data_IF_602826439320
#
_entry.id   IF_602826439320
#
_cell.length_a   1.000
_cell.length_b   1.000
_cell.length_c   1.000
_cell.angle_alpha   90.00
_cell.angle_beta   90.00
_cell.angle_gamma   90.00
#
_symmetry.space_group_name_H-M   'P 1'
#
loop_
_entity.id
_entity.type
_entity.pdbx_description
1 polymer ?
#
# COMPACT_ATOMS: atom_id res chain seq x y z
N UNK A 1 -2.61 11.11 3.18
CA UNK A 1 -3.71 11.36 2.55
C UNK A 1 -4.84 12.50 2.30
N UNK A 2 -4.88 13.28 3.20
CA UNK A 2 -5.91 14.78 2.68
C UNK A 2 -5.44 15.59 1.97
N UNK A 3 -3.77 15.93 1.70
CA UNK A 3 -2.97 17.14 1.58
C UNK A 3 -3.20 16.56 -0.60
N UNK A 4 -3.30 15.12 -0.78
CA UNK A 4 -2.85 14.64 -2.29
C UNK A 4 -3.83 13.45 -2.31
N UNK A 5 -4.13 12.65 -1.76
CA UNK A 5 -5.05 11.54 -2.39
C UNK A 5 -6.79 12.41 -2.46
N UNK A 6 -7.14 12.84 -1.58
CA UNK A 6 -8.73 13.36 -1.74
C UNK A 6 -8.67 14.74 -2.20
N UNK A 7 -7.59 15.60 -2.79
CA UNK A 7 -7.06 16.86 -4.15
C UNK A 7 -7.73 15.82 -5.34
N UNK A 8 -6.95 15.36 -5.38
CA UNK A 8 -6.82 14.19 -6.76
C UNK A 8 -7.75 12.74 -7.13
N UNK A 9 -8.74 12.65 -5.96
CA UNK A 9 -9.70 11.93 -5.99
C UNK A 9 -11.11 13.03 -6.75
N UNK A 10 -10.79 13.90 -6.20
CA UNK A 10 -11.83 15.24 -6.61
C UNK A 10 -11.62 15.56 -8.00
N UNK A 11 -10.10 16.17 -8.45
CA UNK A 11 -10.11 16.49 -9.49
C UNK A 11 -10.23 15.33 -10.86
N UNK A 12 -10.35 13.80 -10.53
CA UNK A 12 -10.38 13.11 -11.42
C UNK A 12 -11.75 12.26 -11.67
N UNK A 13 -12.47 13.07 -10.65
CA UNK A 13 -14.26 12.65 -10.32
C UNK A 13 -14.69 13.66 -11.46
N UNK A 14 -14.13 15.00 -11.15
CA UNK A 14 -14.64 16.18 -11.75
C UNK A 14 -14.18 16.24 -13.47
N UNK A 15 -13.15 15.29 -13.66
CA UNK A 15 -12.84 15.09 -15.25
C UNK A 15 -13.38 13.79 -15.50
N UNK A 16 -14.23 13.22 -15.16
CA UNK A 16 -15.50 12.39 -15.56
C UNK A 16 -15.20 11.06 -15.54
N UNK A 17 -13.94 10.70 -14.45
CA UNK A 17 -13.30 9.60 -14.26
C UNK A 17 -14.16 9.11 -13.18
N UNK A 18 -14.62 7.64 -13.57
CA UNK A 18 -15.49 6.90 -12.74
C UNK A 18 -14.37 5.81 -11.75
N UNK A 19 -14.68 6.12 -10.09
CA UNK A 19 -14.31 5.53 -8.76
C UNK A 19 -14.95 4.74 -8.64
N UNK A 20 -14.48 3.92 -9.13
CA UNK A 20 -15.37 2.18 -7.89
C UNK A 20 -14.53 1.85 -6.70
N UNK A 21 -14.85 2.57 -5.69
CA UNK A 21 -14.53 1.23 -4.42
C UNK A 21 -14.97 0.52 -3.70
N UNK A 22 -14.25 -0.20 -3.35
CA UNK A 22 -14.65 -1.50 -2.62
C UNK A 22 -15.53 -2.45 -3.73
N UNK A 23 -14.87 -2.73 -4.65
CA UNK A 23 -14.84 -3.36 -6.20
C UNK A 23 -13.47 -4.30 -6.26
N UNK A 24 -13.68 -5.21 -5.90
CA UNK A 24 -12.33 -6.27 -5.83
C UNK A 24 -12.84 -7.32 -7.60
N UNK A 25 -11.77 -6.77 -8.04
CA UNK A 25 -11.47 -7.68 -9.31
C UNK A 25 -11.45 -9.00 -9.14
N UNK A 26 -11.83 -9.99 -9.50
CA UNK A 26 -11.47 -11.26 -9.61
C UNK A 26 -10.90 -12.11 -10.30
N UNK A 27 -11.83 -12.05 -11.80
CA UNK A 27 -10.66 -12.18 -13.21
C UNK A 27 -10.83 -11.47 -14.19
N UNK A 28 -9.91 -12.12 -14.81
CA UNK A 28 -9.62 -10.73 -16.52
C UNK A 28 -10.28 -11.95 -17.41
N UNK A 29 -11.02 -12.00 -18.42
CA UNK A 29 -11.37 -12.60 -19.50
C UNK A 29 -10.67 -12.47 -20.43
N UNK A 30 -9.90 -13.13 -21.89
CA UNK A 30 -8.80 -12.91 -22.19
C UNK A 30 -9.70 -13.63 -23.68
N UNK A 31 -9.30 -13.36 -24.91
CA UNK A 31 -9.54 -14.02 -26.13
C UNK A 31 -8.20 -14.25 -26.77
N UNK A 32 -8.09 -15.07 -27.15
CA UNK A 32 -6.68 -15.24 -27.78
C UNK A 32 -6.89 -15.39 -29.43
N UNK A 33 -5.84 -14.31 -29.85
CA UNK A 33 -5.94 -13.43 -30.70
C UNK A 33 -4.59 -13.40 -31.72
N UNK A 34 -4.02 -14.75 -32.30
CA UNK A 34 -2.78 -15.09 -33.14
C UNK A 34 -2.68 -15.22 -31.69
N UNK A 35 -1.00 -14.30 -31.29
CA UNK A 35 -0.23 -14.32 -30.49
C UNK A 35 -0.04 -13.32 -29.53
N UNK A 36 -1.49 -12.72 -29.59
CA UNK A 36 -2.01 -11.77 -28.30
C UNK A 36 -2.89 -12.10 -27.88
N UNK A 37 -2.82 -11.86 -26.51
CA UNK A 37 -3.99 -12.11 -25.56
C UNK A 37 -5.03 -10.54 -25.55
N UNK A 38 -6.14 -10.37 -25.88
CA UNK A 38 -6.97 -9.08 -26.01
C UNK A 38 -8.31 -9.32 -24.69
N UNK A 39 -7.98 -8.54 -23.57
CA UNK A 39 -8.75 -8.32 -22.64
C UNK A 39 -10.17 -8.40 -23.33
N UNK A 40 -11.31 -9.12 -22.39
CA UNK A 40 -12.61 -9.22 -23.42
C UNK A 40 -13.41 -8.51 -21.72
N UNK A 41 -13.46 -8.73 -20.96
CA UNK A 41 -14.14 -8.66 -19.44
C UNK A 41 -13.25 -8.56 -18.59
N UNK A 42 -13.95 -8.23 -17.42
CA UNK A 42 -13.39 -8.11 -16.27
C UNK A 42 -14.55 -8.83 -14.99
N UNK A 43 -14.33 -9.64 -14.40
CA UNK A 43 -15.51 -10.04 -13.47
C UNK A 43 -14.60 -9.46 -12.25
N UNK A 44 -15.73 -8.73 -11.50
CA UNK A 44 -15.73 -8.19 -10.28
C UNK A 44 -16.69 -8.18 -9.13
N UNK A 45 -16.08 -8.46 -7.62
CA UNK A 45 -17.15 -8.65 -6.68
C UNK A 45 -17.26 -7.12 -5.55
N UNK A 46 -18.24 -6.88 -5.69
CA UNK A 46 -18.73 -5.44 -5.25
C UNK A 46 -19.79 -5.67 -4.54
N UNK A 47 -19.78 -5.64 -3.06
CA UNK A 47 -20.94 -5.88 -1.75
C UNK A 47 -21.37 -7.29 -1.74
N UNK A 48 -20.33 -8.53 -2.21
CA UNK A 48 -20.78 -9.93 -2.60
C UNK A 48 -21.56 -9.99 -3.63
N UNK A 49 -21.51 -9.79 -4.10
CA UNK A 49 -22.30 -9.89 -5.75
C UNK A 49 -21.31 -9.74 -7.12
N UNK A 50 -21.11 -10.85 -7.82
CA UNK A 50 -20.69 -10.55 -8.86
C UNK A 50 -20.84 -10.03 -9.80
N UNK A 51 -20.08 -8.70 -10.89
CA UNK A 51 -20.58 -7.85 -12.27
C UNK A 51 -19.70 -8.65 -12.66
N UNK A 52 -19.94 -8.47 -14.13
CA UNK A 52 -19.60 -8.71 -15.38
C UNK A 52 -18.90 -7.02 -16.06
N UNK A 53 -17.95 -7.11 -16.25
CA UNK A 53 -17.77 -5.33 -16.85
C UNK A 53 -16.94 -6.06 -18.22
N UNK A 54 -17.70 -5.70 -19.42
CA UNK A 54 -17.16 -5.64 -20.88
C UNK A 54 -16.14 -5.12 -21.30
N UNK A 55 -15.22 -5.37 -21.83
CA UNK A 55 -14.04 -4.15 -22.19
C UNK A 55 -14.54 -4.34 -23.74
N UNK A 56 -14.56 -3.39 -24.44
CA UNK A 56 -14.53 -3.20 -25.46
C UNK A 56 -12.97 -3.15 -26.70
N UNK A 57 -13.28 -3.13 -28.15
CA UNK A 57 -11.96 -3.44 -28.79
C UNK A 57 -11.06 -2.36 -28.24
N UNK A 58 -11.74 -1.14 -28.47
CA UNK A 58 -10.81 0.16 -28.02
C UNK A 58 -10.77 0.53 -26.82
N UNK A 59 -10.81 -0.07 -25.91
CA UNK A 59 -10.47 -0.10 -24.48
C UNK A 59 -8.88 -0.66 -24.11
N UNK A 60 -8.20 0.43 -23.07
CA UNK A 60 -7.50 -0.35 -22.39
C UNK A 60 -7.32 -0.92 -20.89
N UNK A 61 -6.75 -2.01 -20.47
CA UNK A 61 -7.18 -2.30 -18.91
C UNK A 61 -5.52 -2.32 -18.65
N UNK A 62 -5.21 -1.66 -17.43
CA UNK A 62 -4.24 -1.74 -17.05
C UNK A 62 -4.34 -2.54 -15.58
N UNK A 63 -3.55 -3.23 -15.54
CA UNK A 63 -3.86 -4.05 -14.02
C UNK A 63 -2.50 -3.88 -13.01
N UNK A 64 -2.55 -3.31 -12.24
CA UNK A 64 -1.45 -3.59 -11.11
C UNK A 64 -1.74 -4.20 -9.56
N UNK A 65 -1.04 -5.19 -9.43
CA UNK A 65 -1.35 -6.30 -8.74
C UNK A 65 0.33 -6.42 -7.64
N UNK A 66 -0.04 -7.10 -6.65
CA UNK A 66 0.88 -7.45 -5.84
C UNK A 66 1.64 -6.43 -5.35
N UNK A 67 0.78 -5.66 -4.26
CA UNK A 67 1.29 -4.27 -3.47
C UNK A 67 1.83 -4.99 -2.40
N UNK A 68 3.21 -4.82 -1.91
CA UNK A 68 3.98 -4.95 -0.61
C UNK A 68 3.03 -4.65 0.99
N UNK A 69 1.99 -3.65 0.44
CA UNK A 69 1.55 -3.28 1.56
C UNK A 69 -0.35 -3.71 1.33
N UNK A 70 -0.43 -4.50 0.65
CA UNK A 70 -1.46 -5.19 0.24
C UNK A 70 -1.92 -5.97 1.74
N UNK A 71 -1.25 -6.73 2.30
CA UNK A 71 -1.38 -7.68 3.55
C UNK A 71 -1.43 -7.24 4.74
N UNK A 72 -1.18 -5.48 4.93
CA UNK A 72 -1.45 -4.84 5.80
C UNK A 72 -2.14 -4.81 6.97
N UNK A 73 -1.68 -4.92 8.18
CA UNK A 73 -2.66 -5.17 9.48
C UNK A 73 -2.35 -4.01 10.07
N UNK A 74 -3.94 -3.37 10.69
CA UNK A 74 -3.25 -2.18 11.38
C UNK A 74 -3.45 -2.37 12.90
N UNK A 75 -2.57 -2.00 13.80
CA UNK A 75 -3.36 -2.05 15.70
C UNK A 75 -3.40 -0.64 15.76
N UNK A 76 -3.79 -0.47 16.97
CA UNK A 76 -4.23 0.66 17.50
C UNK A 76 -3.01 0.93 18.90
N UNK A 77 -3.26 1.86 19.58
CA UNK A 77 -2.25 2.14 20.90
C UNK A 77 -2.43 0.99 22.02
N UNK A 78 -3.98 0.39 21.53
CA UNK A 78 -3.97 -0.47 22.89
C UNK A 78 -3.69 -1.60 22.72
N UNK A 79 -3.78 -2.59 21.29
CA UNK A 79 -4.07 -3.37 20.68
C UNK A 79 -2.61 -3.48 19.45
N UNK A 80 -1.85 -4.48 19.76
CA UNK A 80 -0.85 -4.76 18.46
C UNK A 80 -1.56 -5.66 17.35
N UNK A 81 -1.44 -5.52 16.16
CA UNK A 81 -2.13 -5.93 14.95
C UNK A 81 -1.49 -7.35 15.10
N UNK A 82 -2.36 -8.13 14.25
CA UNK A 82 -2.20 -9.54 14.36
C UNK A 82 -1.69 -9.98 13.42
N UNK A 83 -0.24 -9.96 13.41
CA UNK A 83 0.84 -10.67 12.38
C UNK A 83 1.19 -11.82 12.54
N UNK A 84 0.21 -12.47 12.49
CA UNK A 84 0.43 -13.95 12.54
C UNK A 84 0.77 -14.04 10.59
N UNK A 85 2.26 -14.12 10.91
CA UNK A 85 3.07 -14.32 9.09
C UNK A 85 3.07 -15.98 8.65
N UNK A 86 2.28 -16.46 8.85
CA UNK A 86 2.57 -18.08 8.05
C UNK A 86 2.45 -17.64 6.41
N UNK A 87 3.24 -18.53 5.57
CA UNK A 87 3.30 -18.65 4.27
C UNK A 87 2.22 -19.42 3.79
N UNK A 88 1.49 -19.98 4.63
CA UNK A 88 -0.03 -20.49 4.13
C UNK A 88 -0.99 -19.16 4.21
N UNK A 89 -0.94 -18.35 4.71
CA UNK A 89 -2.01 -17.05 4.51
C UNK A 89 -1.45 -15.89 3.65
N UNK A 90 -0.46 -15.75 3.40
CA UNK A 90 0.10 -14.82 2.40
C UNK A 90 0.50 -14.88 1.64
N UNK A 91 -0.12 -13.88 0.01
CA UNK A 91 0.02 -14.27 -1.47
C UNK A 91 -1.76 -14.43 -1.70
N UNK A 92 -2.78 -15.00 -1.15
CA UNK A 92 -3.78 -15.17 -0.81
C UNK A 92 -4.32 -14.24 -0.65
N UNK A 93 -4.15 -12.98 -0.49
CA UNK A 93 -5.15 -11.91 -0.99
C UNK A 93 -5.36 -11.22 -1.79
N UNK A 94 -6.47 -10.90 -2.28
CA UNK A 94 -7.10 -9.60 -3.45
C UNK A 94 -6.09 -9.85 -4.41
N UNK A 95 -5.24 -8.46 -4.64
CA UNK A 95 -4.31 -8.68 -5.91
C UNK A 95 -3.01 -9.97 -6.07
N UNK A 96 -2.71 -10.13 -4.88
CA UNK A 96 -2.22 -11.74 -5.17
C UNK A 96 -2.73 -12.50 -5.84
N UNK A 97 -4.22 -12.72 -5.24
CA UNK A 97 -4.74 -13.79 -6.01
C UNK A 97 -5.20 -13.70 -7.32
N UNK A 98 -5.53 -12.55 -7.83
CA UNK A 98 -5.70 -12.39 -9.05
C UNK A 98 -4.35 -12.52 -9.83
N UNK A 99 -3.08 -11.83 -9.49
CA UNK A 99 -1.48 -12.32 -10.20
C UNK A 99 -1.35 -13.56 -10.34
N UNK A 100 -1.73 -14.43 -9.58
CA UNK A 100 -1.57 -16.17 -9.40
C UNK A 100 -2.26 -16.64 -10.37
N UNK A 101 -3.39 -16.32 -10.27
CA UNK A 101 -4.52 -17.14 -11.61
C UNK A 101 -4.56 -16.03 -12.69
N UNK A 102 -3.56 -15.18 -13.24
CA UNK A 102 -3.11 -14.77 -14.36
C UNK A 102 -2.37 -15.54 -14.84
N UNK A 103 -1.27 -15.79 -13.69
CA UNK A 103 -0.07 -16.50 -14.21
C UNK A 103 0.09 -18.32 -14.47
N UNK A 104 -1.43 -18.58 -13.69
CA UNK A 104 -1.47 -19.88 -13.90
C UNK A 104 -2.07 -20.02 -15.49
N UNK A 105 -2.77 -18.98 -16.36
CA UNK A 105 -3.13 -19.15 -17.51
C UNK A 105 -2.15 -18.82 -18.48
N UNK A 106 -1.16 -18.33 -18.34
CA UNK A 106 0.00 -17.72 -18.95
C UNK A 106 1.11 -17.05 -18.49
N UNK A 107 2.22 -17.92 -18.51
CA UNK A 107 3.68 -17.19 -17.94
C UNK A 107 4.47 -16.27 -18.98
N UNK A 108 3.20 -15.30 -19.59
CA UNK A 108 3.58 -13.96 -20.10
C UNK A 108 2.81 -13.13 -18.59
N UNK A 109 2.41 -13.31 -17.90
CA UNK A 109 1.72 -12.85 -17.13
C UNK A 109 2.80 -12.86 -15.53
N UNK A 110 4.17 -13.18 -15.88
CA UNK A 110 5.25 -13.44 -15.10
C UNK A 110 5.20 -14.80 -13.79
N UNK A 111 5.71 -14.02 -12.61
CA UNK A 111 5.91 -15.42 -11.86
C UNK A 111 5.43 -14.58 -10.21
N UNK A 112 4.75 -14.41 -10.23
CA UNK A 112 4.27 -13.93 -8.74
C UNK A 112 4.48 -14.64 -7.24
N UNK A 113 4.98 -16.05 -7.38
CA UNK A 113 5.88 -16.63 -6.34
C UNK A 113 7.32 -16.55 -6.04
N UNK A 114 8.05 -15.32 -7.03
CA UNK A 114 9.07 -14.55 -6.44
C UNK A 114 8.81 -13.75 -5.61
N UNK A 115 7.56 -13.07 -5.83
CA UNK A 115 7.45 -11.64 -4.81
C UNK A 115 6.60 -12.38 -3.85
N UNK A 116 5.48 -13.34 -3.76
CA UNK A 116 4.61 -13.71 -2.57
C UNK A 116 5.08 -15.05 -1.66
N UNK A 117 6.17 -15.76 -2.18
CA UNK A 117 6.47 -16.85 -1.25
C UNK A 117 7.32 -16.82 -0.26
N UNK A 118 7.70 -15.54 0.85
CA UNK A 118 8.61 -15.36 1.48
C UNK A 118 8.44 -14.15 1.98
N UNK A 119 6.85 -13.76 1.96
CA UNK A 119 6.87 -12.13 2.48
C UNK A 119 6.84 -12.51 4.28
N UNK A 120 7.51 -13.05 5.00
CA UNK A 120 7.97 -13.03 6.62
C UNK A 120 9.02 -12.21 6.51
N UNK A 121 9.75 -12.90 5.28
CA UNK A 121 11.05 -12.01 4.78
C UNK A 121 11.36 -10.49 4.46
N UNK A 122 10.13 -10.21 3.77
CA UNK A 122 10.11 -9.26 3.58
C UNK A 122 8.77 -8.15 4.46
N UNK A 123 8.38 -8.60 5.54
CA UNK A 123 7.74 -8.13 6.60
C UNK A 123 8.54 -6.73 7.40
N UNK A 124 7.56 -5.74 7.17
CA UNK A 124 8.51 -4.54 8.00
C UNK A 124 7.34 -4.56 8.99
N UNK A 125 7.40 -3.59 10.17
CA UNK A 125 6.64 -2.88 11.52
C UNK A 125 6.98 -1.47 10.97
N UNK A 126 5.47 -0.39 11.01
CA UNK A 126 5.82 0.73 10.99
C UNK A 126 5.04 1.30 12.43
N UNK A 127 5.55 2.16 13.51
CA UNK A 127 4.92 2.64 14.67
C UNK A 127 4.98 4.20 14.78
N UNK A 128 4.07 4.71 14.67
CA UNK A 128 3.60 6.35 14.98
C UNK A 128 4.06 6.41 16.45
N UNK A 129 4.82 7.18 16.85
CA UNK A 129 5.37 7.23 18.02
C UNK A 129 4.63 9.16 18.55
N UNK A 130 3.54 9.19 19.29
CA UNK A 130 3.05 10.53 19.90
C UNK A 130 4.01 10.63 21.27
N UNK A 131 4.50 11.82 20.99
CA UNK A 131 5.31 12.29 22.47
C UNK A 131 4.66 13.21 23.05
N UNK A 132 4.17 13.49 23.78
CA UNK A 132 4.06 14.78 25.09
C UNK A 132 4.99 15.22 25.87
N UNK A 133 5.74 16.35 25.72
CA UNK A 133 6.79 17.01 26.11
C UNK A 133 7.84 15.77 26.68
N UNK A 134 8.46 15.10 26.09
CA UNK A 134 8.98 13.96 26.37
C UNK A 134 10.48 14.28 26.66
N UNK A 135 11.18 14.23 27.11
CA UNK A 135 12.43 14.62 27.31
C UNK A 135 13.58 13.25 26.18
N UNK A 136 13.14 12.28 25.60
CA UNK A 136 13.40 11.68 24.74
C UNK A 136 13.43 12.43 23.36
N UNK A 137 12.24 12.54 23.05
CA UNK A 137 11.95 13.78 22.17
C UNK A 137 13.38 14.62 21.90
N UNK A 138 13.06 15.05 23.00
CA UNK A 138 13.90 16.68 23.05
C UNK A 138 15.62 16.26 22.66
N UNK A 139 16.13 14.82 23.25
CA UNK A 139 17.29 14.20 23.11
C UNK A 139 17.67 13.79 21.49
N UNK A 140 16.73 12.83 21.33
CA UNK A 140 16.46 12.70 19.29
C UNK A 140 16.73 14.01 18.96
N UNK A 141 15.96 14.91 19.08
CA UNK A 141 15.68 16.24 18.26
C UNK A 141 17.56 17.03 18.14
N UNK A 142 17.58 16.75 19.31
CA UNK A 142 19.36 17.45 19.68
C UNK A 142 20.10 17.19 19.01
N UNK A 143 20.41 15.58 18.58
CA UNK A 143 21.09 14.59 18.22
C UNK A 143 21.09 14.67 16.57
N UNK A 144 19.53 14.71 15.87
CA UNK A 144 19.64 14.16 14.74
C UNK A 144 18.93 14.78 14.10
N UNK A 145 18.12 16.24 14.23
CA UNK A 145 17.29 17.30 13.75
C UNK A 145 17.98 17.88 13.24
N UNK A 146 18.38 18.42 12.10
CA UNK A 146 18.83 19.60 11.55
C UNK A 146 18.25 20.88 11.42
N UNK A 147 16.48 20.90 12.03
CA UNK A 147 16.13 22.15 12.70
C UNK A 147 15.10 21.58 13.35
N UNK A 148 14.43 22.53 14.58
CA UNK A 148 13.43 22.10 15.44
C UNK A 148 12.23 21.35 14.96
N UNK A 149 11.84 20.51 15.68
CA UNK A 149 10.39 19.97 15.00
C UNK A 149 9.55 21.32 14.64
N UNK A 150 9.04 21.89 15.92
CA UNK A 150 8.19 23.88 15.12
C UNK A 150 8.48 24.46 14.35
N UNK A 151 9.81 24.47 14.07
CA UNK A 151 10.30 25.26 13.11
C UNK A 151 9.56 25.66 11.68
N UNK A 152 8.61 24.69 11.33
CA UNK A 152 8.07 24.60 10.25
C UNK A 152 8.87 24.26 8.76
N UNK A 153 10.42 24.00 9.20
CA UNK A 153 11.34 23.54 7.93
C UNK A 153 11.44 22.19 8.63
N UNK A 154 12.16 21.37 7.12
CA UNK A 154 12.60 20.24 7.39
C UNK A 154 13.51 19.60 8.82
N UNK A 155 12.68 18.51 9.08
CA UNK A 155 13.19 18.50 10.75
C UNK A 155 14.06 17.11 10.81
N UNK A 156 14.20 16.12 10.30
CA UNK A 156 15.71 15.05 10.26
C UNK A 156 16.00 15.26 8.86
N UNK A 157 15.47 15.87 7.78
CA UNK A 157 16.25 15.76 6.35
C UNK A 157 15.77 14.43 6.04
N UNK A 158 15.77 13.10 6.22
CA UNK A 158 15.64 11.92 5.80
C UNK A 158 15.09 10.82 7.02
N UNK A 159 15.06 9.81 6.58
CA UNK A 159 14.96 8.82 7.19
C UNK A 159 16.41 8.50 8.37
N UNK A 160 16.72 8.38 9.25
CA UNK A 160 17.35 8.07 10.56
C UNK A 160 17.44 6.59 10.94
N UNK A 161 18.60 5.89 9.92
CA UNK A 161 18.91 4.46 10.36
C UNK A 161 19.72 4.14 11.27
N UNK A 162 19.25 2.98 12.31
CA UNK A 162 20.46 2.65 13.65
C UNK A 162 21.06 1.79 13.06
N UNK A 163 22.33 1.34 12.37
CA UNK A 163 22.79 0.09 11.61
C UNK A 163 22.92 -0.91 12.82
N UNK A 164 23.32 -0.83 13.65
CA UNK A 164 24.09 -1.66 15.03
C UNK A 164 22.58 -2.00 16.08
N UNK A 165 21.53 -1.73 15.62
CA UNK A 165 19.98 -2.55 15.74
C UNK A 165 19.72 -3.35 15.11
N UNK A 166 19.59 -4.60 16.30
CA UNK A 166 19.17 -6.19 15.39
C UNK A 166 18.18 -6.24 15.15
N UNK A 167 17.01 -4.87 14.46
CA UNK A 167 15.58 -5.27 13.98
C UNK A 167 16.15 -4.25 12.76
N UNK A 168 17.38 -3.41 12.30
CA UNK A 168 17.30 -2.25 11.22
C UNK A 168 16.36 -1.44 11.17
N UNK A 169 16.46 -0.68 12.77
CA UNK A 169 15.84 0.14 13.07
C UNK A 169 16.09 1.44 12.04
N UNK A 170 14.61 2.15 11.49
CA UNK A 170 14.71 3.19 11.20
C UNK A 170 13.67 4.25 11.75
N UNK A 171 13.93 5.52 11.67
CA UNK A 171 13.24 6.38 12.21
C UNK A 171 13.08 7.93 11.30
N UNK A 172 11.97 8.73 11.27
CA UNK A 172 11.90 10.23 10.90
C UNK A 172 11.29 10.88 11.83
N UNK A 173 11.61 11.78 12.18
CA UNK A 173 10.68 13.56 12.74
C UNK A 173 10.36 14.17 11.98
N UNK A 174 8.59 14.34 11.83
CA UNK A 174 7.99 14.88 10.49
C UNK A 174 7.97 16.63 11.18
N UNK A 175 7.96 17.41 10.63
CA UNK A 175 7.34 18.84 10.45
C UNK A 175 6.11 18.75 11.78
N UNK A 176 6.16 19.31 12.93
CA UNK A 176 5.25 19.88 13.64
C UNK A 176 4.55 20.80 13.52
N UNK A 177 2.74 20.95 13.61
CA UNK A 177 2.33 19.96 13.70
C UNK A 177 2.33 19.16 12.89
N UNK A 178 2.40 17.98 12.33
CA UNK A 178 2.10 17.04 11.67
C UNK A 178 0.50 16.74 10.95
N UNK A 179 -0.22 17.08 11.95
CA UNK A 179 -1.87 17.32 11.31
C UNK A 179 -2.49 18.49 12.27
N UNK A 180 -3.55 19.26 11.69
CA UNK A 180 -4.43 20.42 11.57
C UNK A 180 -4.45 20.29 13.30
N UNK A 181 -5.51 19.42 13.40
CA UNK A 181 -6.04 19.19 14.95
C UNK A 181 -4.47 18.49 15.85
N UNK A 182 -3.73 18.26 15.70
CA UNK A 182 -2.74 18.04 16.95
C UNK A 182 -2.51 18.96 17.48
N UNK A 183 -2.74 19.32 19.19
CA UNK A 183 -2.15 19.65 19.95
C UNK A 183 -0.68 20.31 20.08
N UNK A 184 -0.23 21.53 20.44
CA UNK A 184 1.21 22.10 20.39
C UNK A 184 1.36 21.35 21.43
#
# INVERSE_FOLDING_TARGET
YDSFVVPAQKFLINKGVNLQNDTLVTAVDFEQQGDKKVVKGLTTTQHGQQVHIPVRDNDFVIITTGSMTEDTRYGTSDTAPDIRLTDDTMGKTKGWVLWNDLAKQSAVFGRPEKFNRHVPKSAWMSATLTCKDSALLRKISEKYCVNPPLSGKTVTGGIVTITDSNWLMSFTINRQPQFPDQPN
#
